data_IF_488102461101
#
_entry.id   IF_488102461101
#
_cell.length_a   1.000
_cell.length_b   1.000
_cell.length_c   1.000
_cell.angle_alpha   90.00
_cell.angle_beta   90.00
_cell.angle_gamma   90.00
#
_symmetry.space_group_name_H-M   'P 1'
#
loop_
_entity.id
_entity.type
_entity.pdbx_description
1 polymer ?
#
# COMPACT_ATOMS: atom_id res chain seq x y z
N UNK A 1 10.44 -28.70 3.09
CA UNK A 1 10.72 -27.31 2.86
C UNK A 1 11.87 -27.85 1.39
N UNK A 2 11.30 -27.59 0.03
CA UNK A 2 12.10 -27.95 -0.83
C UNK A 2 12.87 -27.93 -1.76
N UNK A 3 13.83 -28.25 -1.71
CA UNK A 3 15.28 -27.84 -2.44
C UNK A 3 15.94 -26.20 -2.97
N UNK A 4 14.87 -25.84 -4.03
CA UNK A 4 14.39 -24.89 -4.25
C UNK A 4 13.99 -23.70 -3.44
N UNK A 5 12.84 -23.99 -2.60
CA UNK A 5 13.00 -22.96 -1.22
C UNK A 5 13.95 -22.26 -0.49
N UNK A 6 14.95 -23.32 -0.39
CA UNK A 6 15.90 -22.97 0.68
C UNK A 6 17.06 -22.00 -0.54
N UNK A 7 17.05 -22.78 -1.63
CA UNK A 7 18.14 -21.96 -2.50
C UNK A 7 17.37 -20.65 -2.53
N UNK A 8 16.53 -20.17 -3.04
CA UNK A 8 15.67 -18.81 -2.79
C UNK A 8 15.71 -18.05 -2.05
N UNK A 9 15.40 -18.32 -0.51
CA UNK A 9 15.38 -18.03 0.58
C UNK A 9 17.04 -17.37 1.19
N UNK A 10 18.16 -18.35 0.21
CA UNK A 10 19.47 -18.20 0.44
C UNK A 10 19.72 -16.94 -0.78
N UNK A 11 19.23 -17.20 -2.09
CA UNK A 11 19.03 -15.89 -3.09
C UNK A 11 18.77 -14.55 -2.48
N UNK A 12 17.83 -14.96 -1.59
CA UNK A 12 17.21 -13.57 -0.67
C UNK A 12 18.07 -12.87 0.01
N UNK A 13 18.42 -13.60 0.87
CA UNK A 13 19.61 -13.34 2.22
C UNK A 13 20.60 -12.25 1.34
N UNK A 14 21.35 -13.15 0.25
CA UNK A 14 22.37 -12.61 -0.27
C UNK A 14 21.96 -11.55 -1.05
N UNK A 15 20.68 -10.99 -1.75
CA UNK A 15 20.48 -9.74 -2.34
C UNK A 15 20.27 -8.69 -1.09
N UNK A 16 19.94 -8.89 0.32
CA UNK A 16 19.63 -7.91 0.88
C UNK A 16 20.48 -7.47 1.59
N UNK A 17 21.61 -8.40 1.67
CA UNK A 17 23.15 -8.24 2.13
C UNK A 17 23.85 -7.18 1.08
N UNK A 18 23.68 -7.58 -0.04
CA UNK A 18 23.84 -6.89 -1.36
C UNK A 18 23.26 -5.10 -0.86
N UNK A 19 21.95 -5.74 -0.52
CA UNK A 19 21.51 -3.71 -0.56
C UNK A 19 21.72 -3.17 0.34
N UNK A 20 22.08 -3.58 1.50
CA UNK A 20 22.92 -3.31 3.24
C UNK A 20 23.79 -2.27 2.83
N UNK A 21 24.48 -3.24 2.13
CA UNK A 21 26.49 -2.61 1.13
C UNK A 21 25.58 -1.65 0.68
N UNK A 22 24.84 -1.46 -0.39
CA UNK A 22 24.46 -0.41 -1.35
C UNK A 22 25.22 -0.83 -2.65
N UNK A 23 25.10 -2.19 -2.45
CA UNK A 23 25.33 -2.77 -4.29
C UNK A 23 23.79 -3.44 -4.85
N UNK A 24 23.26 -2.54 -5.13
CA UNK A 24 21.62 -2.48 -5.63
C UNK A 24 21.87 -2.55 -6.80
N UNK A 25 22.27 -2.76 -7.66
CA UNK A 25 22.56 -3.63 -9.22
C UNK A 25 23.00 -5.15 -8.85
N UNK A 26 23.65 -5.45 -7.98
CA UNK A 26 23.71 -6.95 -7.39
C UNK A 26 22.43 -7.90 -7.02
N UNK A 27 22.06 -7.35 -6.43
CA UNK A 27 20.66 -7.34 -5.47
C UNK A 27 19.80 -7.33 -6.58
N UNK A 28 19.70 -6.77 -7.54
CA UNK A 28 18.97 -6.67 -8.37
C UNK A 28 18.54 -7.91 -9.44
N UNK A 29 20.02 -7.98 -9.54
CA UNK A 29 20.22 -9.58 -10.60
C UNK A 29 20.25 -10.85 -9.87
N UNK A 30 20.50 -10.40 -8.73
CA UNK A 30 19.79 -11.62 -7.58
C UNK A 30 19.06 -11.82 -7.30
N UNK A 31 17.89 -11.05 -7.19
CA UNK A 31 16.32 -11.27 -7.49
C UNK A 31 15.94 -11.45 -8.60
N UNK A 32 16.58 -11.34 -9.92
CA UNK A 32 15.68 -11.62 -10.99
C UNK A 32 16.23 -13.25 -11.53
N UNK A 33 17.65 -13.51 -10.79
CA UNK A 33 18.07 -14.87 -10.73
C UNK A 33 17.03 -16.12 -10.34
N UNK A 34 16.53 -15.65 -9.38
CA UNK A 34 15.64 -16.14 -8.24
C UNK A 34 14.03 -16.19 -9.21
N UNK A 35 13.78 -15.11 -9.80
CA UNK A 35 12.79 -15.04 -10.29
C UNK A 35 12.81 -16.05 -11.99
N UNK A 36 14.09 -16.28 -12.27
CA UNK A 36 14.30 -17.51 -13.53
C UNK A 36 13.97 -18.63 -13.09
N UNK A 37 14.22 -19.61 -11.62
CA UNK A 37 14.20 -20.60 -11.55
C UNK A 37 12.65 -20.44 -10.46
N UNK A 38 12.00 -19.73 -10.21
CA UNK A 38 10.47 -19.90 -9.72
C UNK A 38 9.74 -18.43 -10.33
N UNK A 39 9.71 -17.98 -11.25
CA UNK A 39 8.84 -16.97 -11.60
C UNK A 39 7.43 -16.91 -10.63
N UNK A 40 7.26 -17.60 -9.64
CA UNK A 40 6.03 -17.73 -9.30
C UNK A 40 6.47 -16.73 -8.31
N UNK A 41 7.11 -16.54 -7.31
CA UNK A 41 7.57 -16.58 -5.84
C UNK A 41 7.32 -15.10 -5.60
N UNK A 42 6.24 -15.11 -4.51
CA UNK A 42 5.89 -13.90 -4.05
C UNK A 42 6.65 -13.11 -3.71
N UNK A 43 7.46 -13.47 -2.72
CA UNK A 43 8.71 -12.87 -2.38
C UNK A 43 9.62 -12.03 -3.09
N UNK A 44 10.27 -12.57 -3.80
CA UNK A 44 11.33 -12.18 -4.70
C UNK A 44 10.30 -10.84 -6.04
N UNK A 45 9.40 -11.05 -5.97
CA UNK A 45 8.26 -9.91 -6.66
C UNK A 45 7.85 -8.63 -5.33
N UNK A 46 7.91 -9.26 -4.53
CA UNK A 46 7.68 -8.13 -3.09
C UNK A 46 9.48 -7.63 -3.50
N UNK A 47 10.04 -8.02 -2.88
CA UNK A 47 11.65 -7.40 -3.49
C UNK A 47 11.82 -6.53 -4.38
N UNK A 48 11.31 -7.23 -5.65
CA UNK A 48 11.80 -5.88 -6.84
C UNK A 48 10.98 -4.97 -6.77
N UNK A 49 9.80 -4.97 -6.35
CA UNK A 49 9.02 -4.20 -6.05
C UNK A 49 9.48 -3.10 -4.89
N UNK A 50 10.48 -3.18 -3.87
CA UNK A 50 10.89 -2.34 -2.76
C UNK A 50 11.63 -1.55 -4.05
N UNK A 51 12.93 -2.61 -4.46
CA UNK A 51 13.95 -2.42 -5.18
C UNK A 51 13.50 -0.82 -6.02
N UNK A 52 12.99 -1.04 -7.06
CA UNK A 52 12.33 0.32 -8.02
C UNK A 52 11.29 0.85 -7.40
N UNK A 53 10.72 0.79 -6.36
CA UNK A 53 10.34 2.31 -5.76
C UNK A 53 11.19 2.97 -5.18
N UNK A 54 12.29 2.30 -4.16
CA UNK A 54 13.14 3.14 -3.39
C UNK A 54 14.84 3.19 -3.86
N UNK A 55 15.07 2.30 -5.21
CA UNK A 55 16.28 2.93 -5.36
C UNK A 55 16.69 2.97 -6.60
N UNK A 56 15.76 2.53 -7.80
CA UNK A 56 15.22 2.71 -8.98
C UNK A 56 14.58 4.24 -9.07
N UNK A 57 13.35 4.41 -8.11
CA UNK A 57 11.99 5.46 -8.76
C UNK A 57 11.77 4.92 -9.63
N UNK A 58 11.21 3.62 -10.47
CA UNK A 58 10.36 3.20 -11.39
C UNK A 58 9.18 2.76 -10.91
N UNK A 59 8.16 3.62 -10.73
CA UNK A 59 7.01 3.12 -10.39
C UNK A 59 5.84 2.38 -11.16
N UNK A 60 6.59 2.58 -12.35
CA UNK A 60 5.77 1.43 -13.08
C UNK A 60 6.15 -0.09 -13.18
N UNK A 61 7.54 -0.35 -13.06
CA UNK A 61 8.22 -1.75 -12.46
C UNK A 61 7.65 -1.99 -10.86
N UNK A 62 7.80 -0.91 -10.18
CA UNK A 62 7.50 -1.32 -8.45
C UNK A 62 6.12 -1.77 -8.62
N UNK A 63 5.41 -0.89 -9.37
CA UNK A 63 3.46 -1.61 -9.58
C UNK A 63 3.04 -2.95 -9.85
N UNK A 64 4.13 -2.92 -11.22
CA UNK A 64 3.84 -4.72 -11.53
C UNK A 64 4.69 -5.34 -10.82
N UNK A 65 5.61 -5.27 -10.34
CA UNK A 65 6.23 -6.13 -9.45
C UNK A 65 4.96 -6.66 -7.98
N UNK A 66 4.89 -5.46 -7.46
CA UNK A 66 3.97 -5.85 -6.44
C UNK A 66 2.75 -6.63 -6.67
N UNK A 67 1.98 -6.19 -7.61
CA UNK A 67 0.99 -6.51 -8.17
C UNK A 67 1.14 -8.28 -8.72
N UNK A 68 2.04 -8.41 -9.14
CA UNK A 68 2.57 -9.80 -8.90
C UNK A 68 3.03 -10.66 -8.07
N UNK A 69 3.25 -10.05 -6.96
CA UNK A 69 3.08 -10.64 -5.46
C UNK A 69 1.81 -10.75 -5.19
N UNK A 70 1.09 -10.26 -5.41
CA UNK A 70 -0.31 -9.96 -4.67
C UNK A 70 -1.32 -11.12 -5.64
N UNK A 71 -0.63 -11.11 -7.05
CA UNK A 71 -1.05 -12.31 -7.97
C UNK A 71 -1.12 -14.15 -7.06
N UNK A 72 0.18 -13.75 -6.86
CA UNK A 72 0.97 -15.46 -6.35
C UNK A 72 0.54 -15.52 -5.04
N UNK A 73 0.64 -14.54 -4.29
CA UNK A 73 0.61 -14.20 -2.83
C UNK A 73 -1.16 -13.53 -2.61
N UNK A 74 -2.42 -13.25 -2.60
CA UNK A 74 -3.49 -12.80 -2.49
C UNK A 74 -3.43 -11.69 -1.02
N UNK A 75 -3.08 -12.97 0.28
CA UNK A 75 -3.34 -12.60 1.56
C UNK A 75 -1.58 -11.65 2.36
N UNK A 76 -0.70 -11.37 0.69
CA UNK A 76 0.42 -11.03 1.16
C UNK A 76 0.05 -9.43 2.28
N UNK A 77 0.07 -8.75 3.00
CA UNK A 77 -0.21 -8.06 4.09
C UNK A 77 0.50 -6.96 3.50
N UNK A 78 2.12 -7.38 3.93
CA UNK A 78 3.32 -6.26 3.68
C UNK A 78 3.04 -5.72 2.24
N UNK A 79 2.76 -6.41 1.25
CA UNK A 79 2.72 -6.26 -0.22
C UNK A 79 1.12 -4.75 -0.53
N UNK A 80 0.31 -5.10 0.19
CA UNK A 80 -1.00 -4.17 0.53
C UNK A 80 -0.12 -2.67 0.73
N UNK A 81 0.35 -2.71 2.00
CA UNK A 81 0.92 -1.68 2.55
C UNK A 81 2.13 -0.90 1.64
N UNK A 82 3.07 -1.33 1.45
CA UNK A 82 4.03 -1.09 0.23
C UNK A 82 3.35 -0.70 -1.14
N UNK A 83 2.68 -1.31 -1.47
CA UNK A 83 1.76 -0.67 -2.78
C UNK A 83 0.67 0.70 -2.70
N UNK A 84 0.50 0.45 -1.46
CA UNK A 84 -0.87 1.77 -1.05
C UNK A 84 0.14 2.91 -0.62
N UNK A 85 1.57 2.27 -0.16
CA UNK A 85 2.68 3.83 0.21
C UNK A 85 2.82 4.12 -1.07
N UNK A 86 3.29 3.28 -2.35
CA UNK A 86 3.61 3.62 -3.58
C UNK A 86 2.78 4.79 -4.54
N UNK A 87 1.31 4.17 -3.92
CA UNK A 87 0.02 4.67 -4.55
C UNK A 87 0.18 6.14 -4.44
N UNK A 88 -0.08 6.35 -2.57
CA UNK A 88 -0.13 7.49 -2.09
C UNK A 88 1.04 8.75 -2.28
N UNK A 89 2.08 8.05 -2.16
CA UNK A 89 3.44 9.10 -3.04
C UNK A 89 3.53 9.64 -3.73
N UNK A 90 2.64 9.23 -5.53
CA UNK A 90 2.31 9.25 -6.69
C UNK A 90 0.71 9.91 -6.68
N UNK A 91 0.07 9.97 -5.63
CA UNK A 91 -1.25 11.07 -5.68
C UNK A 91 -2.21 9.89 -7.01
N UNK A 92 -1.59 8.45 -7.20
CA UNK A 92 -2.67 7.18 -8.02
C UNK A 92 -3.48 7.00 -7.03
N UNK A 93 -4.63 7.76 -6.80
CA UNK A 93 -5.89 7.30 -6.00
C UNK A 93 -7.00 6.56 -6.58
N UNK A 94 -6.54 6.47 -7.67
CA UNK A 94 -7.74 5.28 -8.32
C UNK A 94 -7.44 3.59 -7.91
N UNK A 95 -5.88 3.59 -8.30
CA UNK A 95 -5.44 2.45 -7.82
C UNK A 95 -5.25 2.29 -6.69
N UNK A 96 -5.42 2.85 -5.70
CA UNK A 96 -5.78 2.87 -3.84
C UNK A 96 -6.98 2.02 -3.99
N UNK A 97 -8.17 2.84 -4.74
CA UNK A 97 -9.62 2.22 -4.44
C UNK A 97 -9.52 0.55 -5.03
N UNK A 98 -9.01 0.38 -6.06
CA UNK A 98 -8.73 -1.02 -6.70
C UNK A 98 -8.30 -1.76 -5.81
N UNK A 99 -7.61 -1.45 -5.14
CA UNK A 99 -6.39 -1.93 -4.23
C UNK A 99 -7.35 -2.08 -2.82
N UNK A 100 -7.51 -1.31 -2.32
CA UNK A 100 -8.35 -1.92 -0.85
C UNK A 100 -9.82 -2.58 -1.39
N UNK A 101 -10.48 -2.34 -2.33
CA UNK A 101 -11.60 -3.07 -2.78
C UNK A 101 -11.29 -4.78 -3.11
N UNK A 102 -9.85 -4.74 -3.30
CA UNK A 102 -9.60 -6.85 -2.96
C UNK A 102 -9.33 -6.93 -1.72
N UNK A 103 -8.36 -6.22 -1.20
CA UNK A 103 -8.12 -6.11 0.05
C UNK A 103 -9.11 -6.34 1.73
N UNK A 104 -10.10 -5.66 1.12
CA UNK A 104 -11.32 -5.93 1.97
C UNK A 104 -12.25 -7.42 2.23
N UNK A 105 -11.76 -8.03 0.80
CA UNK A 105 -12.21 -9.12 0.86
C UNK A 105 -11.19 -10.37 1.51
N UNK A 106 -9.74 -10.09 1.74
CA UNK A 106 -8.74 -10.82 2.11
C UNK A 106 -8.74 -10.60 3.84
N UNK A 107 -9.35 -11.91 4.49
CA UNK A 107 -9.53 -12.25 5.67
C UNK A 107 -8.27 -11.70 6.41
N UNK A 108 -6.98 -11.79 6.29
CA UNK A 108 -5.94 -11.11 7.48
C UNK A 108 -5.20 -10.02 7.09
N UNK A 109 -6.15 -9.17 6.09
CA UNK A 109 -6.21 -7.48 5.94
C UNK A 109 -6.76 -6.81 7.35
N UNK A 110 -6.17 -6.20 7.91
CA UNK A 110 -7.11 -5.50 9.33
C UNK A 110 -8.09 -4.23 7.77
N UNK A 111 -9.32 -4.46 8.39
CA UNK A 111 -10.62 -3.89 7.99
C UNK A 111 -9.90 -2.03 8.69
N UNK A 112 -9.44 -2.00 9.65
CA UNK A 112 -9.17 -0.54 9.82
C UNK A 112 -8.68 0.38 8.94
N UNK A 113 -7.75 -0.39 8.89
CA UNK A 113 -6.08 0.01 7.64
C UNK A 113 -6.72 0.27 6.17
N UNK A 114 -7.79 -0.75 5.39
CA UNK A 114 -8.63 -0.61 4.30
C UNK A 114 -9.28 0.47 4.47
N UNK A 115 -10.50 1.32 5.68
CA UNK A 115 -11.00 2.53 5.70
C UNK A 115 -10.26 3.54 5.88
N UNK A 116 -9.40 3.58 6.63
CA UNK A 116 -8.58 4.51 6.82
C UNK A 116 -8.10 4.94 5.11
N UNK A 117 -7.30 4.21 4.59
CA UNK A 117 -6.70 4.37 3.29
C UNK A 117 -8.22 4.89 2.32
N UNK A 118 -8.89 4.75 2.18
CA UNK A 118 -9.92 4.32 1.43
C UNK A 118 -10.61 6.26 1.97
N UNK A 119 -10.40 6.20 3.02
CA UNK A 119 -11.19 7.96 3.74
C UNK A 119 -9.63 8.49 3.27
N UNK A 120 -8.68 8.65 3.61
CA UNK A 120 -7.87 9.30 2.76
C UNK A 120 -7.83 9.56 1.76
N UNK A 121 -8.04 9.16 0.60
CA UNK A 121 -8.41 9.35 -0.74
C UNK A 121 -9.66 9.58 -0.90
N UNK A 122 -10.92 9.64 -0.21
CA UNK A 122 -11.94 10.44 -0.52
C UNK A 122 -11.40 12.09 0.30
N UNK A 123 -10.97 11.87 0.98
CA UNK A 123 -10.13 13.55 1.83
C UNK A 123 -9.29 14.39 0.53
N UNK A 124 -8.56 13.53 -0.10
CA UNK A 124 -8.15 14.19 -0.98
C UNK A 124 -8.23 14.36 -2.30
N UNK A 125 -9.39 13.74 -2.78
CA UNK A 125 -10.22 14.51 -3.47
C UNK A 125 -11.65 15.50 -3.41
N UNK A 126 -11.62 15.73 -2.03
CA UNK A 126 -12.73 16.71 -1.74
C UNK A 126 -13.99 16.67 -1.24
N UNK A 127 -13.89 14.86 -1.33
CA UNK A 127 -15.29 13.98 -0.76
C UNK A 127 -15.24 14.21 0.79
N UNK A 128 -15.55 15.12 1.32
CA UNK A 128 -15.30 14.71 2.91
C UNK A 128 -16.31 14.67 3.49
N UNK A 129 -17.72 14.42 2.87
CA UNK A 129 -18.68 13.29 3.65
C UNK A 129 -18.36 11.59 3.36
N UNK A 130 -17.89 11.45 2.21
CA UNK A 130 -17.76 10.10 1.60
C UNK A 130 -16.25 9.53 2.67
N UNK A 131 -15.39 10.53 2.74
CA UNK A 131 -14.23 10.26 3.73
C UNK A 131 -14.10 10.45 5.10
N UNK A 132 -15.44 11.12 6.25
CA UNK A 132 -15.64 11.02 7.13
C UNK A 132 -16.76 9.36 7.51
N UNK A 133 -17.11 9.05 6.39
CA UNK A 133 -17.97 7.95 6.46
C UNK A 133 -17.38 6.38 6.71
N UNK A 134 -16.18 6.40 5.43
CA UNK A 134 -15.06 5.75 5.66
C UNK A 134 -13.83 5.64 7.22
N UNK A 135 -13.84 6.69 8.03
CA UNK A 135 -13.07 7.05 8.40
C UNK A 135 -14.02 6.15 10.13
N UNK A 136 -15.88 6.29 9.96
CA UNK A 136 -16.24 6.14 10.64
C UNK A 136 -16.18 4.26 10.66
N UNK A 137 -16.50 3.61 9.61
CA UNK A 137 -15.89 2.76 9.25
C UNK A 137 -14.59 1.93 9.72
N UNK A 138 -13.60 2.25 9.64
CA UNK A 138 -12.47 2.28 10.60
C UNK A 138 -12.59 1.59 11.96
N UNK A 139 -13.28 2.79 12.59
CA UNK A 139 -13.41 3.39 14.10
C UNK A 139 -14.03 1.95 14.16
N UNK A 140 -15.47 1.98 13.82
CA UNK A 140 -16.11 0.15 14.08
C UNK A 140 -15.37 -0.61 14.29
N UNK A 141 -14.04 -0.69 12.97
CA UNK A 141 -13.32 -2.21 12.87
C UNK A 141 -12.05 -2.14 14.03
N UNK A 142 -11.92 -0.90 14.68
CA UNK A 142 -10.65 -0.90 15.41
C UNK A 142 -11.06 -1.13 16.43
N UNK A 143 -10.22 -2.53 17.15
CA UNK A 143 -9.81 -2.85 18.27
C UNK A 143 -8.50 -2.20 19.32
N UNK A 144 -7.77 -1.37 18.47
CA UNK A 144 -6.80 -0.91 19.16
C UNK A 144 -7.05 1.12 19.28
N UNK A 145 -6.25 1.44 20.39
CA UNK A 145 -7.02 2.94 20.89
C UNK A 145 -5.61 3.52 20.15
N UNK A 146 -4.58 3.39 19.85
CA UNK A 146 -4.10 4.18 18.43
C UNK A 146 -4.56 4.49 17.10
N UNK A 147 -4.94 3.89 16.50
CA UNK A 147 -5.75 3.99 15.37
C UNK A 147 -7.29 4.31 15.88
N UNK A 148 -8.27 4.73 16.72
CA UNK A 148 -9.29 5.05 17.29
C UNK A 148 -8.81 6.74 17.13
N UNK A 149 -7.69 7.18 17.94
CA UNK A 149 -7.43 8.38 17.69
C UNK A 149 -7.20 8.97 16.65
N UNK A 150 -6.70 8.92 15.69
CA UNK A 150 -5.83 9.25 14.32
C UNK A 150 -7.00 8.87 13.47
N UNK A 151 -8.09 8.12 13.57
CA UNK A 151 -9.21 8.32 12.93
C UNK A 151 -10.03 9.23 13.75
N UNK A 152 -10.36 9.55 14.75
CA UNK A 152 -11.08 10.69 15.17
C UNK A 152 -10.57 12.21 14.62
N UNK A 153 -9.51 11.94 14.96
CA UNK A 153 -8.64 13.57 14.22
C UNK A 153 -8.74 13.80 13.13
N UNK A 154 -8.97 12.38 11.65
CA UNK A 154 -9.85 12.86 10.51
C UNK A 154 -11.01 13.03 10.18
N UNK A 155 -12.12 12.47 11.26
CA UNK A 155 -12.82 12.66 11.37
C UNK A 155 -13.39 14.03 11.58
N UNK A 156 -12.38 14.77 12.79
CA UNK A 156 -12.78 16.17 13.38
C UNK A 156 -12.26 16.96 11.84
N UNK A 157 -11.23 16.69 11.26
CA UNK A 157 -10.68 17.58 10.39
C UNK A 157 -11.55 17.82 8.95
N UNK A 158 -12.08 16.63 8.77
CA UNK A 158 -12.89 16.24 7.30
C UNK A 158 -13.97 17.30 8.00
N UNK A 159 -14.75 17.12 9.25
CA UNK A 159 -16.15 17.90 9.37
C UNK A 159 -15.71 19.57 9.22
N UNK A 160 -14.42 20.19 9.66
CA UNK A 160 -14.27 21.64 9.72
C UNK A 160 -13.92 21.69 8.17
N UNK A 161 -13.39 20.51 7.55
CA UNK A 161 -13.20 21.14 5.50
C UNK A 161 -14.45 21.17 4.81
N UNK A 162 -15.55 20.24 5.16
CA UNK A 162 -16.68 20.17 4.74
C UNK A 162 -17.30 21.57 5.12
N UNK A 163 -17.43 22.23 6.11
CA UNK A 163 -18.09 23.65 7.00
C UNK A 163 -17.92 24.65 6.07
N UNK A 164 -16.49 24.93 5.79
CA UNK A 164 -15.24 25.52 5.68
C UNK A 164 -15.65 25.83 3.76
N UNK A 165 -15.56 24.56 3.33
CA UNK A 165 -16.26 24.15 1.55
C UNK A 165 -17.29 25.07 1.29
N UNK A 166 -18.60 24.46 1.96
CA UNK A 166 -19.88 24.58 1.82
C UNK A 166 -20.01 26.74 1.99
N UNK A 167 -19.14 27.18 3.16
CA UNK A 167 -19.37 28.33 3.14
C UNK A 167 -18.45 29.84 1.85
N UNK A 168 -17.41 28.59 1.37
CA UNK A 168 -17.17 29.06 0.27
C UNK A 168 -17.93 29.52 -0.92
N UNK A 169 -18.60 28.56 -1.27
CA UNK A 169 -19.46 28.11 -2.23
C UNK A 169 -20.83 28.84 -1.99
N UNK A 170 -21.29 29.50 -0.83
CA UNK A 170 -22.19 30.55 -0.91
C UNK A 170 -21.88 31.59 -0.83
N UNK A 171 -20.32 31.92 -0.72
CA UNK A 171 -19.78 33.44 -1.06
C UNK A 171 -19.80 33.41 -2.40
N UNK A 172 -19.59 33.18 -3.09
CA UNK A 172 -19.39 33.10 -4.66
C UNK A 172 -20.72 32.70 -5.21
N UNK A 173 -21.82 32.86 -4.90
CA UNK A 173 -23.37 32.61 -5.00
C UNK A 173 -23.96 33.93 -4.37
N UNK A 174 -23.37 34.31 -3.70
CA UNK A 174 -24.28 35.74 -3.24
C UNK A 174 -22.92 36.62 -3.48
#
# INVERSE_FOLDING_TARGET
MDIYEEYIENVIQLAEDAMYDGRYEEAKRLFENGLMEEPGYPKLHAKLGDMYHYHHINLALAERHYQLALRFKPDYKEVYEELTALYLNHKKYEGIKVLMKKAIKVDCIDKTFVHEKLGMVEEALGNYKEAIAHYRKGLFASFDNDNVDELKKHIKRNKYKRIKNRWKLWQREN
#
